data_IF_157289581561
#
_entry.id   IF_157289581561
#
_cell.length_a   1.000
_cell.length_b   1.000
_cell.length_c   1.000
_cell.angle_alpha   90.00
_cell.angle_beta   90.00
_cell.angle_gamma   90.00
#
_symmetry.space_group_name_H-M   'P 1'
#
loop_
_entity.id
_entity.type
_entity.pdbx_description
1 polymer ?
#
# COMPACT_ATOMS: atom_id res chain seq x y z
N UNK A 1 -5.89 -14.68 40.11
CA UNK A 1 -6.99 -13.90 38.88
C UNK A 1 -6.70 -12.43 39.22
N UNK A 2 -5.77 -11.98 38.20
CA UNK A 2 -6.14 -10.26 38.66
C UNK A 2 -6.65 -9.11 37.08
N UNK A 3 -7.80 -8.76 37.17
CA UNK A 3 -8.15 -8.23 36.33
C UNK A 3 -8.20 -6.82 36.46
N UNK A 4 -6.71 -6.13 36.01
CA UNK A 4 -6.85 -4.76 35.67
C UNK A 4 -6.59 -4.82 34.34
N UNK A 5 -7.84 -3.61 34.45
CA UNK A 5 -8.15 -2.59 32.52
C UNK A 5 -7.28 -2.04 32.44
N UNK A 6 -6.11 -1.90 31.64
CA UNK A 6 -5.19 -1.25 30.91
C UNK A 6 -5.48 -1.66 29.72
N UNK A 7 -5.39 -0.55 28.83
CA UNK A 7 -4.83 -0.25 27.36
C UNK A 7 -4.37 -1.31 26.98
N UNK A 8 -4.73 -2.50 26.01
CA UNK A 8 -4.07 -3.81 25.41
C UNK A 8 -2.69 -3.70 25.36
N UNK A 9 -2.60 -4.05 26.35
CA UNK A 9 -0.85 -4.09 27.15
C UNK A 9 -0.32 -5.22 26.44
N UNK A 10 -0.98 -6.16 25.10
CA UNK A 10 -0.08 -6.75 24.20
C UNK A 10 0.53 -6.71 23.78
N UNK A 11 0.92 -5.26 23.27
CA UNK A 11 1.96 -4.74 22.13
C UNK A 11 2.74 -4.52 23.27
N UNK A 12 3.14 -4.44 24.56
CA UNK A 12 4.25 -4.10 25.35
C UNK A 12 4.96 -5.66 25.68
N UNK A 13 4.06 -6.50 25.47
CA UNK A 13 4.92 -7.88 25.48
C UNK A 13 5.59 -8.56 24.26
N UNK A 14 5.08 -8.04 23.16
CA UNK A 14 6.13 -7.91 21.69
C UNK A 14 6.77 -7.17 22.22
N UNK A 15 7.02 -6.58 22.71
CA UNK A 15 8.57 -5.63 22.96
C UNK A 15 9.98 -6.58 23.84
N UNK A 16 9.43 -7.74 24.32
CA UNK A 16 9.96 -8.78 24.74
C UNK A 16 11.20 -9.66 23.98
N UNK A 17 10.05 -9.74 22.61
CA UNK A 17 10.81 -10.67 21.18
C UNK A 17 11.98 -9.75 20.86
N UNK A 18 12.40 -8.56 21.23
CA UNK A 18 13.51 -7.98 20.89
C UNK A 18 14.67 -8.15 21.99
N UNK A 19 14.52 -9.02 22.94
CA UNK A 19 15.30 -9.54 24.01
C UNK A 19 16.64 -10.48 23.21
N UNK A 20 16.51 -10.82 21.90
CA UNK A 20 17.93 -11.60 21.55
C UNK A 20 18.71 -10.51 20.86
N UNK A 21 18.33 -9.16 20.68
CA UNK A 21 19.36 -8.47 20.02
C UNK A 21 19.99 -7.91 21.38
N UNK A 22 19.62 -7.80 22.31
CA UNK A 22 20.65 -7.74 23.59
C UNK A 22 21.31 -8.64 23.89
N UNK A 23 21.43 -10.38 23.61
CA UNK A 23 22.30 -11.03 23.68
C UNK A 23 23.14 -11.28 22.71
N UNK A 24 22.72 -10.51 21.38
CA UNK A 24 23.76 -10.43 20.74
C UNK A 24 24.53 -9.62 20.60
N UNK A 25 24.65 -8.68 21.84
CA UNK A 25 25.41 -7.54 21.79
C UNK A 25 26.45 -7.80 23.34
N UNK A 26 26.05 -9.42 23.77
CA UNK A 26 27.26 -10.09 24.82
C UNK A 26 28.60 -10.38 24.05
N UNK A 27 28.20 -10.97 22.70
CA UNK A 27 29.48 -11.73 21.90
C UNK A 27 29.79 -10.49 20.85
N UNK A 28 31.58 -10.72 21.00
CA UNK A 28 32.34 -9.44 20.53
C UNK A 28 32.34 -9.55 19.24
N UNK A 29 32.07 -11.19 18.71
CA UNK A 29 31.82 -11.65 16.79
C UNK A 29 31.02 -10.75 16.73
N UNK A 30 30.04 -11.72 16.73
CA UNK A 30 28.89 -11.16 16.30
C UNK A 30 28.23 -9.49 16.65
N UNK A 31 28.78 -8.71 17.45
CA UNK A 31 29.11 -6.95 17.05
C UNK A 31 29.55 -6.51 16.20
N UNK A 32 30.89 -6.92 16.04
CA UNK A 32 31.48 -6.66 14.68
C UNK A 32 30.52 -7.14 13.76
N UNK A 33 30.04 -8.09 13.33
CA UNK A 33 29.19 -7.90 12.21
C UNK A 33 27.79 -7.13 11.97
N UNK A 34 27.33 -6.79 13.32
CA UNK A 34 26.18 -6.00 13.31
C UNK A 34 26.62 -4.85 12.92
N UNK A 35 27.85 -4.14 13.19
CA UNK A 35 28.35 -2.89 13.02
C UNK A 35 28.54 -2.81 11.59
N UNK A 36 29.46 -3.85 10.75
CA UNK A 36 29.48 -3.87 9.83
C UNK A 36 28.23 -3.65 8.66
N UNK A 37 27.39 -4.51 9.04
CA UNK A 37 25.77 -4.09 8.80
C UNK A 37 25.28 -2.54 8.36
N UNK A 38 25.77 -2.04 9.72
CA UNK A 38 25.30 -0.89 9.96
C UNK A 38 25.48 0.12 8.91
N UNK A 39 27.14 0.04 8.83
CA UNK A 39 27.68 1.06 8.23
C UNK A 39 27.83 0.56 6.88
N UNK A 40 27.28 -0.69 6.32
CA UNK A 40 26.98 -0.74 5.09
C UNK A 40 25.41 -0.02 4.30
N UNK A 41 24.60 -0.14 5.69
CA UNK A 41 23.22 0.35 5.37
C UNK A 41 23.22 2.01 4.92
N UNK A 42 24.03 2.55 5.67
CA UNK A 42 24.38 4.49 5.32
C UNK A 42 24.80 4.50 3.84
N UNK A 43 25.20 3.85 3.18
CA UNK A 43 25.69 3.65 1.86
C UNK A 43 24.78 3.58 0.59
N UNK A 44 23.34 2.69 1.22
CA UNK A 44 22.43 2.46 0.71
C UNK A 44 21.19 3.52 1.13
N UNK A 45 21.49 3.89 2.11
CA UNK A 45 20.15 5.26 2.13
C UNK A 45 20.09 6.04 1.49
N UNK A 46 21.31 6.91 0.70
CA UNK A 46 21.52 7.41 -0.66
C UNK A 46 20.45 7.35 -1.68
N UNK A 47 20.96 5.44 -1.91
CA UNK A 47 20.20 5.28 -3.55
C UNK A 47 18.63 4.69 -3.02
N UNK A 48 18.41 4.37 -1.86
CA UNK A 48 17.06 4.32 -1.52
C UNK A 48 16.18 6.00 -1.42
N UNK A 49 16.56 7.10 -1.04
CA UNK A 49 16.39 8.54 -1.02
C UNK A 49 16.28 8.52 -2.61
N UNK A 50 17.10 8.23 -3.32
CA UNK A 50 17.02 8.78 -4.86
C UNK A 50 15.89 7.77 -5.54
N UNK A 51 15.69 6.75 -5.21
CA UNK A 51 14.67 5.73 -5.60
C UNK A 51 13.07 6.73 -5.40
N UNK A 52 13.32 6.73 -3.74
CA UNK A 52 11.82 7.45 -3.21
C UNK A 52 11.40 8.82 -3.98
N UNK A 53 12.83 9.48 -4.26
CA UNK A 53 12.28 11.08 -4.86
C UNK A 53 11.14 10.43 -6.33
N UNK A 54 11.89 9.46 -6.81
CA UNK A 54 11.18 8.75 -8.26
C UNK A 54 9.89 8.07 -8.20
N UNK A 55 10.06 7.59 -7.18
CA UNK A 55 8.59 7.11 -7.00
C UNK A 55 7.38 8.10 -6.59
N UNK A 56 8.07 8.97 -6.08
CA UNK A 56 7.08 10.16 -5.95
C UNK A 56 6.38 10.85 -6.76
N UNK A 57 7.43 10.88 -7.78
CA UNK A 57 7.36 11.72 -9.36
C UNK A 57 6.33 10.92 -9.82
N UNK A 58 6.48 9.89 -9.79
CA UNK A 58 5.61 8.73 -10.78
C UNK A 58 4.17 9.08 -10.19
N UNK A 59 4.14 8.49 -8.64
CA UNK A 59 2.83 8.86 -7.76
C UNK A 59 2.16 10.17 -8.64
N UNK A 60 2.36 11.07 -8.04
CA UNK A 60 2.23 12.39 -8.80
C UNK A 60 1.42 12.37 -9.83
N UNK A 61 1.96 11.94 -10.81
CA UNK A 61 1.73 11.91 -12.08
C UNK A 61 0.62 10.95 -12.41
N UNK A 62 0.40 9.60 -11.47
CA UNK A 62 -0.03 8.86 -11.90
C UNK A 62 -1.49 9.30 -10.53
N UNK A 63 -1.74 10.26 -10.48
CA UNK A 63 -2.99 10.48 -9.44
C UNK A 63 -3.40 11.58 -10.68
N UNK A 64 -2.85 12.61 -10.96
CA UNK A 64 -3.53 13.19 -12.10
C UNK A 64 -3.91 12.36 -13.19
N UNK A 65 -3.35 11.18 -13.66
CA UNK A 65 -4.02 10.79 -14.77
C UNK A 65 -5.48 9.86 -14.51
N UNK A 66 -4.99 9.27 -13.57
CA UNK A 66 -5.80 8.34 -12.81
C UNK A 66 -6.72 8.40 -11.95
N UNK A 67 -6.74 9.56 -11.51
CA UNK A 67 -7.74 9.88 -10.23
C UNK A 67 -9.23 9.60 -10.84
N UNK A 68 -9.79 8.81 -9.69
CA UNK A 68 -11.44 8.55 -9.87
C UNK A 68 -12.11 7.17 -11.50
N UNK A 69 -10.53 6.86 -12.20
CA UNK A 69 -10.71 6.31 -13.15
C UNK A 69 -11.30 4.47 -12.47
N UNK A 70 -10.30 4.22 -11.81
CA UNK A 70 -10.14 2.75 -11.02
C UNK A 70 -11.58 2.33 -10.13
N UNK A 71 -12.40 3.50 -9.75
CA UNK A 71 -13.87 3.74 -9.41
C UNK A 71 -14.83 3.44 -10.38
N UNK A 72 -14.80 3.36 -11.56
CA UNK A 72 -15.66 2.67 -12.62
C UNK A 72 -15.84 1.70 -12.87
N UNK A 73 -16.72 1.21 -12.20
CA UNK A 73 -17.74 -0.75 -12.56
C UNK A 73 -18.82 -0.51 -13.67
N UNK A 74 -19.00 -1.72 -14.17
CA UNK A 74 -20.30 -1.90 -14.68
C UNK A 74 -21.43 -2.23 -13.63
N UNK A 75 -22.41 -1.45 -13.94
CA UNK A 75 -23.82 -1.01 -13.24
C UNK A 75 -24.60 -2.05 -14.06
N UNK A 76 -25.21 -2.93 -13.45
CA UNK A 76 -26.93 -3.27 -13.85
C UNK A 76 -27.91 -2.10 -14.14
N UNK A 77 -28.89 -2.67 -14.46
CA UNK A 77 -30.08 -2.06 -14.41
C UNK A 77 -30.72 -1.93 -13.13
N UNK A 78 -30.47 -2.25 -12.57
CA UNK A 78 -30.59 -2.19 -11.14
C UNK A 78 -29.74 -1.90 -10.37
N UNK A 79 -28.71 -1.19 -10.66
CA UNK A 79 -27.86 -0.40 -9.96
C UNK A 79 -26.78 -1.07 -9.44
N UNK A 80 -26.64 -2.21 -9.64
CA UNK A 80 -25.44 -3.64 -8.88
C UNK A 80 -24.47 -3.93 -10.01
N UNK A 81 -23.19 -3.40 -8.93
CA UNK A 81 -22.25 -3.99 -10.10
C UNK A 81 -22.24 -5.59 -9.95
N UNK A 82 -21.85 -6.25 -11.41
CA UNK A 82 -22.07 -7.24 -12.31
C UNK A 82 -21.34 -7.73 -11.41
N UNK A 83 -20.15 -7.16 -11.77
CA UNK A 83 -18.13 -7.77 -11.16
C UNK A 83 -17.83 -6.09 -10.74
N UNK A 84 -16.84 -6.94 -9.52
CA UNK A 84 -16.42 -5.98 -8.63
C UNK A 84 -14.96 -5.90 -9.55
N UNK A 85 -14.50 -6.84 -9.91
CA UNK A 85 -13.10 -6.61 -10.80
C UNK A 85 -12.84 -6.21 -11.96
N UNK A 86 -14.00 -5.95 -12.98
CA UNK A 86 -14.15 -5.11 -14.18
C UNK A 86 -14.25 -3.90 -14.22
N UNK A 87 -12.94 -3.34 -14.12
CA UNK A 87 -13.45 -1.78 -14.73
C UNK A 87 -13.75 -1.62 -15.81
N UNK A 88 -14.41 0.04 -16.22
CA UNK A 88 -15.18 0.06 -17.33
C UNK A 88 -14.70 1.62 -17.49
N UNK A 89 -14.36 2.13 -18.78
CA UNK A 89 -14.74 3.38 -19.30
C UNK A 89 -15.60 4.50 -19.38
N UNK A 90 -15.88 5.36 -18.81
CA UNK A 90 -16.71 6.55 -19.07
C UNK A 90 -16.99 6.94 -20.79
N UNK A 91 -15.41 7.12 -21.02
CA UNK A 91 -15.38 7.65 -22.72
C UNK A 91 -15.64 6.63 -23.83
N UNK A 92 -15.99 6.93 -24.54
CA UNK A 92 -16.73 6.36 -26.20
C UNK A 92 -15.31 5.82 -26.68
N UNK A 93 -13.92 6.38 -26.46
CA UNK A 93 -12.68 6.00 -27.31
C UNK A 93 -12.06 5.35 -25.74
N UNK A 94 -12.74 4.79 -24.45
CA UNK A 94 -12.07 3.84 -24.03
C UNK A 94 -11.42 2.78 -24.29
N UNK A 95 -11.15 1.38 -23.38
CA UNK A 95 -10.78 0.18 -24.63
C UNK A 95 -11.66 -0.91 -23.56
N UNK A 96 -12.08 -0.98 -22.64
CA UNK A 96 -13.12 -1.29 -21.39
C UNK A 96 -14.57 -0.67 -21.29
N UNK A 97 -15.19 -1.88 -22.54
CA UNK A 97 -16.88 -1.49 -22.52
C UNK A 97 -17.51 -1.99 -21.50
N UNK A 98 -18.52 -1.71 -21.14
CA UNK A 98 -19.34 -2.59 -20.52
C UNK A 98 -20.70 -3.53 -21.79
N UNK A 99 -20.90 -4.86 -21.18
CA UNK A 99 -21.69 -5.16 -21.92
C UNK A 99 -23.62 -4.37 -22.71
N UNK A 100 -23.82 -4.82 -23.54
CA UNK A 100 -25.36 -4.29 -23.93
C UNK A 100 -26.02 -4.46 -22.82
N UNK A 101 -26.76 -2.94 -22.37
CA UNK A 101 -27.94 -3.10 -20.95
C UNK A 101 -27.21 -2.75 -20.01
N UNK A 102 -25.88 -2.44 -19.59
CA UNK A 102 -25.12 -2.20 -18.45
C UNK A 102 -24.29 -0.67 -18.77
N UNK A 103 -25.03 0.01 -17.53
CA UNK A 103 -23.94 1.53 -17.57
C UNK A 103 -22.84 1.81 -16.41
N UNK A 104 -21.67 2.31 -16.96
CA UNK A 104 -20.75 2.49 -16.33
C UNK A 104 -20.55 3.73 -15.40
N UNK A 105 -20.53 3.15 -13.94
CA UNK A 105 -20.89 3.88 -13.06
C UNK A 105 -19.49 4.24 -11.95
N UNK A 106 -19.61 4.99 -11.24
CA UNK A 106 -18.36 5.03 -9.82
C UNK A 106 -19.07 3.92 -8.83
N UNK A 107 -18.41 3.15 -8.63
CA UNK A 107 -18.57 2.84 -6.92
C UNK A 107 -17.57 2.89 -5.77
N UNK A 108 -17.40 2.75 -4.70
CA UNK A 108 -17.22 3.16 -3.51
C UNK A 108 -17.19 1.32 -2.71
N UNK A 109 -16.00 0.26 -2.41
CA UNK A 109 -14.70 1.15 -2.40
C UNK A 109 -13.68 0.41 -3.66
N UNK A 110 -12.62 0.97 -4.09
CA UNK A 110 -11.96 0.75 -5.15
C UNK A 110 -11.82 -0.59 -5.51
N UNK A 111 -11.27 -1.47 -6.15
CA UNK A 111 -10.36 -3.25 -6.79
C UNK A 111 -9.74 -3.58 -5.53
N UNK A 112 -9.52 -4.84 -5.30
CA UNK A 112 -8.65 -5.34 -4.29
C UNK A 112 -9.12 -5.20 -2.43
N UNK A 113 -9.70 -4.50 -2.26
CA UNK A 113 -10.35 -4.14 -0.99
C UNK A 113 -9.78 -2.61 -0.50
N UNK A 114 -9.57 -1.84 -1.76
CA UNK A 114 -9.40 -0.43 -1.93
C UNK A 114 -7.61 -0.78 -1.42
N UNK A 115 -7.08 -1.33 -1.90
CA UNK A 115 -5.68 -1.61 -2.07
C UNK A 115 -4.73 -0.75 -3.49
N UNK A 116 -5.74 -1.39 -4.00
CA UNK A 116 -5.55 -0.64 -5.95
C UNK A 116 -6.06 0.66 -6.23
N UNK A 117 -5.75 1.71 -5.78
CA UNK A 117 -5.57 2.84 -5.54
C UNK A 117 -5.40 4.15 -5.73
N UNK A 118 -5.49 5.01 -7.14
CA UNK A 118 -4.77 6.59 -7.34
C UNK A 118 -5.19 7.77 -6.83
N UNK A 119 -6.17 7.74 -5.57
CA UNK A 119 -6.84 8.70 -4.86
C UNK A 119 -5.94 9.88 -4.18
N UNK A 120 -5.03 8.94 -3.19
CA UNK A 120 -3.70 9.86 -2.31
C UNK A 120 -2.67 9.37 -2.58
N UNK A 121 -1.49 10.00 -2.64
CA UNK A 121 -0.28 10.06 -2.57
C UNK A 121 0.23 8.67 -2.29
N UNK A 122 -0.36 8.46 -0.94
CA UNK A 122 0.29 7.56 -0.65
C UNK A 122 -0.09 6.03 -1.13
N UNK A 123 -1.46 6.07 -1.47
CA UNK A 123 -2.05 4.82 -1.93
C UNK A 123 -1.36 4.63 -3.37
N UNK A 124 -0.65 5.91 -4.05
CA UNK A 124 -0.76 5.91 -5.59
C UNK A 124 1.23 5.61 -5.49
N UNK A 125 2.03 5.82 -4.32
CA UNK A 125 3.64 5.38 -3.92
C UNK A 125 3.44 4.15 -4.09
N UNK A 126 2.53 3.28 -2.85
CA UNK A 126 2.67 1.68 -2.60
C UNK A 126 2.42 0.97 -4.21
N UNK A 127 1.11 1.36 -5.22
CA UNK A 127 1.08 0.59 -5.93
C UNK A 127 2.44 0.85 -7.52
N UNK A 128 3.36 2.12 -6.87
CA UNK A 128 4.42 2.73 -7.93
C UNK A 128 5.74 1.75 -7.43
N UNK A 129 5.56 1.69 -6.40
CA UNK A 129 6.72 0.58 -6.04
C UNK A 129 6.29 -1.20 -5.98
#
# INVERSE_FOLDING_TARGET
>A
IVLVGGPNLLFLRLIRVFRPLRAIQRLRNVRIIVDTMISAMYSVVNIVAFMFSLILVFSVMGLRLYQGVLHQRCADSAGNAIDQDQICSRSKNGLFFCQSGSTCEGFFPNPNFGLTSFDTIYSASFQVF
#
